data_IF_908200081039
#
_entry.id   IF_908200081039
#
_cell.length_a   1.000
_cell.length_b   1.000
_cell.length_c   1.000
_cell.angle_alpha   90.00
_cell.angle_beta   90.00
_cell.angle_gamma   90.00
#
_symmetry.space_group_name_H-M   'P 1'
#
loop_
_entity.id
_entity.type
_entity.pdbx_description
1 polymer ?
#
# COMPACT_ATOMS: atom_id res chain seq x y z
N UNK A 1 -8.49 -0.87 6.25
CA UNK A 1 -8.46 0.98 6.88
C UNK A 1 -8.03 1.02 8.02
N UNK A 2 -6.52 1.11 8.28
CA UNK A 2 -6.33 0.88 9.48
C UNK A 2 -6.04 2.19 10.42
N UNK A 3 -6.51 3.30 9.64
CA UNK A 3 -6.77 4.31 10.51
C UNK A 3 -8.13 4.69 10.56
N UNK A 4 -8.90 4.04 10.72
CA UNK A 4 -10.48 4.59 10.43
C UNK A 4 -11.01 5.65 11.77
N UNK A 5 -10.35 4.62 12.46
CA UNK A 5 -10.87 5.40 13.44
C UNK A 5 -10.50 7.25 14.26
N UNK A 6 -9.08 7.23 12.97
CA UNK A 6 -9.15 8.68 13.18
C UNK A 6 -10.19 9.67 12.22
N UNK A 7 -10.92 9.89 11.80
CA UNK A 7 -11.59 10.50 11.38
C UNK A 7 -13.69 9.56 10.96
N UNK A 8 -14.27 9.94 10.16
CA UNK A 8 -15.32 9.54 9.83
C UNK A 8 -15.34 9.21 8.54
N UNK A 9 -15.85 8.27 7.81
CA UNK A 9 -15.70 8.19 6.67
C UNK A 9 -16.22 6.59 6.02
N UNK A 10 -15.88 6.22 4.72
CA UNK A 10 -15.94 4.87 3.96
C UNK A 10 -15.15 4.40 3.02
N UNK A 11 -14.69 3.22 2.62
CA UNK A 11 -13.72 3.14 1.46
C UNK A 11 -14.31 1.64 1.27
N UNK A 12 -14.24 1.54 0.29
CA UNK A 12 -14.26 -0.04 -0.94
C UNK A 12 -13.14 -0.07 -1.53
N UNK A 13 -12.56 -0.81 -1.92
CA UNK A 13 -11.62 -1.94 -2.69
C UNK A 13 -12.16 -2.80 -3.68
N UNK A 14 -12.11 -2.75 -5.03
CA UNK A 14 -12.40 -3.73 -5.99
C UNK A 14 -11.49 -3.99 -6.77
N UNK A 15 -11.79 -5.41 -6.51
CA UNK A 15 -10.28 -6.21 -7.92
C UNK A 15 -11.08 -6.34 -9.13
N UNK A 16 -10.09 -5.37 -9.99
CA UNK A 16 -10.72 -5.37 -11.94
C UNK A 16 -10.47 -6.49 -12.45
N UNK A 17 -9.06 -7.07 -12.31
CA UNK A 17 -8.51 -7.91 -12.96
C UNK A 17 -7.34 -8.74 -11.84
N UNK A 18 -6.87 -10.20 -11.59
CA UNK A 18 -5.71 -10.62 -11.53
C UNK A 18 -5.18 -11.74 -12.40
N UNK A 19 -4.13 -11.94 -12.72
CA UNK A 19 -3.49 -12.23 -13.40
C UNK A 19 -1.83 -13.06 -13.33
N UNK A 20 -1.17 -13.35 -14.07
CA UNK A 20 0.19 -13.83 -13.77
C UNK A 20 1.14 -12.37 -14.45
N UNK A 21 0.38 -11.81 -15.15
CA UNK A 21 0.84 -11.00 -15.55
C UNK A 21 0.97 -9.50 -14.52
N UNK A 22 0.41 -9.40 -13.17
CA UNK A 22 -0.40 -8.47 -12.27
C UNK A 22 -1.94 -8.04 -11.86
N UNK A 23 -2.11 -7.43 -11.38
CA UNK A 23 -3.60 -6.38 -10.72
C UNK A 23 -4.05 -5.70 -11.25
N UNK A 24 -4.68 -5.21 -11.62
CA UNK A 24 -5.57 -3.98 -11.73
C UNK A 24 -7.06 -4.37 -10.46
N UNK A 25 -6.70 -2.76 -10.11
CA UNK A 25 -8.04 -2.67 -8.87
C UNK A 25 -8.32 -1.33 -8.27
N UNK A 26 -9.29 -0.80 -8.06
CA UNK A 26 -9.54 0.81 -8.13
C UNK A 26 -10.16 0.44 -6.55
N UNK A 27 -10.26 2.00 -6.13
CA UNK A 27 -10.62 2.16 -4.71
C UNK A 27 -11.47 3.20 -4.74
N UNK A 28 -12.90 3.23 -3.80
CA UNK A 28 -13.55 4.14 -3.35
C UNK A 28 -13.46 4.79 -2.15
N UNK A 29 -13.58 6.28 -1.45
CA UNK A 29 -13.17 6.19 -0.46
C UNK A 29 -13.50 7.36 -0.29
N UNK A 30 -14.24 7.97 0.87
CA UNK A 30 -15.31 9.60 1.47
C UNK A 30 -14.28 9.55 2.75
N UNK A 31 -13.42 10.32 3.05
CA UNK A 31 -12.76 11.10 4.18
C UNK A 31 -12.54 12.21 5.20
N UNK A 32 -13.37 11.89 6.62
CA UNK A 32 -12.81 13.75 6.97
C UNK A 32 -12.95 13.26 8.26
N UNK A 33 -12.19 14.25 9.02
CA UNK A 33 -11.07 14.48 10.02
C UNK A 33 -10.38 14.35 10.42
N UNK A 34 -9.42 14.49 11.25
CA UNK A 34 -7.76 14.03 11.43
C UNK A 34 -7.21 14.23 10.13
N UNK A 35 -6.91 15.45 10.01
CA UNK A 35 -6.24 15.97 8.60
C UNK A 35 -5.21 15.58 8.40
N UNK A 36 -4.29 15.30 10.13
CA UNK A 36 -3.00 15.01 9.40
C UNK A 36 -2.72 13.13 9.72
N UNK A 37 -4.32 12.18 9.88
CA UNK A 37 -4.01 11.03 10.08
C UNK A 37 -4.33 10.36 8.56
N UNK A 38 -3.21 9.75 8.23
CA UNK A 38 -3.64 8.85 7.28
C UNK A 38 -5.02 7.74 7.82
N UNK A 39 -6.12 7.04 6.90
CA UNK A 39 -7.26 6.68 7.40
C UNK A 39 -6.89 5.32 6.86
N UNK A 40 -6.13 4.98 5.90
CA UNK A 40 -6.35 3.49 5.17
C UNK A 40 -4.96 3.81 4.10
N UNK A 41 -4.30 2.34 3.78
CA UNK A 41 -3.33 2.69 2.52
C UNK A 41 -4.04 1.00 2.00
N UNK A 42 -4.91 1.66 1.04
CA UNK A 42 -5.54 -0.01 -0.04
C UNK A 42 -4.28 0.08 -1.15
N UNK A 43 -3.93 -1.55 -1.05
CA UNK A 43 -2.69 -1.41 -1.71
C UNK A 43 -3.17 -3.16 -2.45
N UNK A 44 -2.17 -3.57 -3.45
CA UNK A 44 -1.45 -5.05 -4.26
C UNK A 44 -0.49 -5.51 -3.64
N UNK A 45 -0.04 -6.20 -3.10
CA UNK A 45 1.01 -6.63 -2.42
C UNK A 45 1.34 -7.62 -3.41
N UNK A 46 2.84 -8.43 -3.53
CA UNK A 46 3.02 -9.41 -4.45
C UNK A 46 3.74 -10.14 -3.35
N UNK A 47 2.85 -11.80 -3.28
CA UNK A 47 4.19 -12.49 -2.55
C UNK A 47 5.52 -12.75 -2.72
N UNK A 48 6.30 -13.01 -1.78
CA UNK A 48 7.65 -12.83 -2.18
C UNK A 48 8.37 -13.80 -1.30
N UNK A 49 9.66 -14.36 -1.24
CA UNK A 49 10.36 -15.26 -0.83
C UNK A 49 11.46 -14.20 -0.11
N UNK A 50 11.06 -14.15 1.29
CA UNK A 50 12.26 -12.98 2.26
C UNK A 50 13.74 -13.83 2.31
N UNK A 51 14.33 -12.73 1.71
CA UNK A 51 15.67 -12.72 1.42
C UNK A 51 16.24 -11.49 2.40
N UNK A 52 17.74 -11.43 2.38
CA UNK A 52 18.50 -10.25 2.49
C UNK A 52 18.56 -9.54 1.46
N UNK A 53 18.30 -7.97 1.87
CA UNK A 53 18.36 -7.17 0.83
C UNK A 53 19.71 -7.34 -0.27
N UNK A 54 20.87 -7.13 0.63
CA UNK A 54 22.12 -7.89 -0.05
C UNK A 54 22.36 -8.71 -1.11
N UNK A 55 21.08 -9.76 -0.89
CA UNK A 55 21.29 -11.19 -1.91
C UNK A 55 19.86 -10.66 -3.44
N UNK A 56 19.69 -9.56 -2.90
CA UNK A 56 18.44 -9.03 -4.06
C UNK A 56 19.07 -8.29 -5.25
N UNK A 57 19.28 -9.08 -6.15
CA UNK A 57 19.56 -8.84 -7.44
C UNK A 57 18.47 -7.68 -8.52
N UNK A 58 17.57 -7.67 -8.34
CA UNK A 58 16.74 -6.68 -9.24
C UNK A 58 15.02 -7.26 -8.26
N UNK A 59 14.55 -5.60 -8.10
CA UNK A 59 13.11 -5.55 -7.92
C UNK A 59 12.04 -4.97 -8.74
N UNK A 60 12.13 -5.59 -10.30
CA UNK A 60 11.25 -4.96 -11.30
C UNK A 60 9.92 -4.56 -10.95
N UNK A 61 9.52 -3.44 -11.14
CA UNK A 61 7.82 -3.07 -11.16
C UNK A 61 7.07 -1.99 -11.88
N UNK A 62 6.39 -2.15 -12.00
CA UNK A 62 5.88 -1.29 -13.45
C UNK A 62 4.10 -0.77 -12.34
N UNK A 63 3.92 0.61 -12.64
CA UNK A 63 2.31 1.23 -12.15
C UNK A 63 1.54 2.06 -13.37
N UNK A 64 0.50 1.64 -13.65
CA UNK A 64 -0.03 2.94 -14.37
C UNK A 64 -1.27 3.20 -13.28
N UNK A 65 -1.67 4.32 -12.84
CA UNK A 65 -2.84 5.16 -11.72
C UNK A 65 -2.94 6.36 -12.54
N UNK A 66 -4.59 6.30 -12.10
CA UNK A 66 -4.87 7.87 -12.19
C UNK A 66 -6.09 8.21 -10.63
N UNK A 67 -6.24 9.34 -10.75
CA UNK A 67 -7.05 9.86 -9.92
C UNK A 67 -8.46 10.76 -10.71
N UNK A 68 -9.51 10.29 -10.18
CA UNK A 68 -10.93 11.00 -11.06
C UNK A 68 -10.86 12.33 -10.31
N UNK A 69 -10.32 12.60 -8.76
CA UNK A 69 -10.28 14.05 -8.30
C UNK A 69 -8.68 14.06 -7.53
N UNK A 70 -7.94 15.05 -7.85
CA UNK A 70 -6.74 15.30 -7.58
C UNK A 70 -7.15 16.53 -6.55
N UNK A 71 -8.40 17.07 -5.94
CA UNK A 71 -8.34 18.28 -5.05
C UNK A 71 -8.52 17.16 -3.97
N UNK A 72 -7.32 16.80 -3.56
CA UNK A 72 -7.69 15.48 -2.46
C UNK A 72 -6.17 15.70 -1.43
N UNK A 73 -6.20 15.43 -0.12
CA UNK A 73 -5.02 15.06 0.84
C UNK A 73 -4.87 13.33 0.52
N UNK A 74 -4.19 13.02 -0.64
CA UNK A 74 -3.63 11.61 -0.26
C UNK A 74 -2.21 11.66 -1.19
N UNK A 75 -1.29 10.76 -0.71
CA UNK A 75 -0.39 10.30 -1.75
C UNK A 75 -0.56 8.81 -2.21
N UNK A 76 0.30 8.51 -3.09
CA UNK A 76 0.34 7.27 -3.41
C UNK A 76 1.81 6.51 -3.52
N UNK A 77 2.45 5.65 -3.24
CA UNK A 77 3.70 5.49 -2.84
C UNK A 77 3.54 3.92 -3.11
N UNK A 78 4.94 3.18 -3.28
CA UNK A 78 5.17 2.29 -2.42
C UNK A 78 5.58 1.95 -1.67
N UNK A 79 5.12 0.56 -0.99
CA UNK A 79 5.99 0.69 0.33
C UNK A 79 6.40 -0.79 0.75
N UNK A 80 7.48 -0.43 1.14
CA UNK A 80 8.49 -1.70 1.48
C UNK A 80 9.03 -1.95 3.31
N UNK A 81 9.18 -2.87 3.94
CA UNK A 81 9.46 -3.17 4.73
C UNK A 81 10.33 -4.29 5.04
N UNK A 82 11.73 -3.66 5.63
CA UNK A 82 12.65 -4.52 6.49
C UNK A 82 13.07 -4.99 7.71
N UNK A 83 13.57 -6.37 8.39
CA UNK A 83 13.21 -6.27 9.52
C UNK A 83 14.92 -7.51 9.66
N UNK A 84 15.23 -6.91 10.79
CA UNK A 84 16.50 -8.18 10.97
C UNK A 84 16.16 -9.44 11.46
N UNK A 85 14.82 -9.60 11.98
CA UNK A 85 14.72 -11.22 12.18
C UNK A 85 13.40 -11.39 11.20
N UNK A 86 13.50 -12.27 10.45
CA UNK A 86 12.83 -12.68 9.15
C UNK A 86 11.21 -13.19 9.66
N UNK A 87 11.10 -13.44 10.89
CA UNK A 87 9.83 -14.00 11.23
C UNK A 87 9.14 -12.43 12.36
N UNK A 88 9.79 -11.25 11.85
CA UNK A 88 8.60 -10.01 12.19
C UNK A 88 7.80 -9.80 11.14
N UNK A 89 6.17 -9.17 12.15
CA UNK A 89 5.32 -9.25 11.23
C UNK A 89 5.76 -7.70 9.81
N UNK A 90 4.35 -8.41 9.08
CA UNK A 90 4.89 -7.92 8.09
C UNK A 90 4.34 -6.31 7.60
N UNK A 91 3.69 -6.02 8.84
CA UNK A 91 2.90 -4.30 8.68
C UNK A 91 3.56 -3.24 8.78
N UNK A 92 5.22 -4.06 9.29
CA UNK A 92 5.85 -2.79 10.08
C UNK A 92 7.49 -3.23 9.66
N UNK A 93 8.35 -2.63 10.29
CA UNK A 93 10.28 -3.33 9.71
C UNK A 93 10.64 -2.31 10.87
N UNK A 94 12.16 -2.48 10.84
CA UNK A 94 13.48 -1.92 11.21
C UNK A 94 13.80 -0.87 10.43
N UNK A 95 13.54 -0.63 8.76
CA UNK A 95 13.38 -0.09 7.71
C UNK A 95 12.18 -0.08 7.03
N UNK A 96 11.99 1.40 6.90
CA UNK A 96 10.86 1.02 5.78
C UNK A 96 11.54 1.81 4.60
N UNK A 97 11.09 1.46 3.35
CA UNK A 97 10.66 2.27 2.14
C UNK A 97 9.58 3.04 1.11
N UNK A 98 9.99 4.32 1.14
CA UNK A 98 8.39 4.41 0.48
C UNK A 98 8.42 5.22 -0.73
#
# INVERSE_FOLDING_TARGET
MWGKVSGTGSQCTYVDKISGDGASWHVKWNWSGGDYSVKSYPNSGVELQKKHAKDISSIPTSTKRNYDNTNINADVAYDLFTAANINHVTYSGDYVLM
#
